data_IF_829171681428
#
_entry.id   IF_829171681428
#
_cell.length_a   1.000
_cell.length_b   1.000
_cell.length_c   1.000
_cell.angle_alpha   90.00
_cell.angle_beta   90.00
_cell.angle_gamma   90.00
#
_symmetry.space_group_name_H-M   'P 1'
#
loop_
_entity.id
_entity.type
_entity.pdbx_description
1 polymer ?
#
# COMPACT_ATOMS: atom_id res chain seq x y z
N UNK A 1 56.31 1.49 -31.37
CA UNK A 1 55.11 2.08 -31.12
C UNK A 1 53.85 1.47 -30.75
N UNK A 2 53.48 0.45 -29.98
CA UNK A 2 52.17 -0.16 -30.12
C UNK A 2 51.47 -0.01 -29.62
N UNK A 3 50.08 0.52 -29.76
CA UNK A 3 49.05 0.83 -29.68
C UNK A 3 48.03 -0.01 -29.21
N UNK A 4 48.44 -0.45 -27.95
CA UNK A 4 47.05 -1.49 -27.93
C UNK A 4 45.75 -0.50 -27.58
N UNK A 5 44.97 -1.10 -28.51
CA UNK A 5 43.87 -0.71 -28.57
C UNK A 5 42.90 -1.42 -27.41
N UNK A 6 42.34 -0.83 -25.98
CA UNK A 6 41.77 -1.18 -25.01
C UNK A 6 40.72 -2.35 -25.58
N UNK A 7 40.61 -3.19 -25.72
CA UNK A 7 39.74 -4.53 -25.70
C UNK A 7 38.66 -3.89 -25.17
N UNK A 8 37.55 -3.56 -25.12
CA UNK A 8 36.32 -3.26 -25.05
C UNK A 8 36.01 -4.74 -24.73
N UNK A 9 35.93 -5.12 -23.22
CA UNK A 9 35.65 -7.19 -22.96
C UNK A 9 33.80 -6.74 -23.42
N UNK A 10 33.60 -7.87 -24.18
CA UNK A 10 31.88 -7.80 -24.72
C UNK A 10 30.58 -8.44 -23.14
N UNK A 11 32.00 -8.51 -22.01
CA UNK A 11 31.33 -8.75 -21.21
C UNK A 11 30.62 -7.18 -20.04
N UNK A 12 31.57 -6.60 -20.60
CA UNK A 12 30.94 -5.26 -19.51
C UNK A 12 29.83 -4.52 -20.10
N UNK A 13 29.34 -4.75 -21.59
CA UNK A 13 28.51 -3.97 -21.86
C UNK A 13 27.08 -5.25 -21.82
N UNK A 14 27.19 -6.45 -21.63
CA UNK A 14 26.14 -7.03 -21.20
C UNK A 14 25.96 -7.11 -19.83
N UNK A 15 27.24 -6.68 -18.44
CA UNK A 15 26.69 -6.84 -17.68
C UNK A 15 25.96 -4.93 -17.38
N UNK A 16 25.89 -4.03 -18.17
CA UNK A 16 25.52 -2.49 -18.34
C UNK A 16 24.18 -2.95 -18.64
N UNK A 17 23.74 -3.85 -20.09
CA UNK A 17 22.27 -3.75 -20.08
C UNK A 17 21.57 -4.92 -18.39
N UNK A 18 22.15 -5.85 -18.36
CA UNK A 18 22.07 -6.81 -17.72
C UNK A 18 21.48 -5.18 -16.17
N UNK A 19 21.81 -4.49 -15.78
CA UNK A 19 21.67 -3.42 -14.81
C UNK A 19 20.82 -2.38 -14.90
N UNK A 20 20.96 -2.16 -16.12
CA UNK A 20 19.53 -0.91 -16.65
C UNK A 20 18.92 -1.87 -16.77
N UNK A 21 18.03 -2.95 -17.44
CA UNK A 21 16.83 -4.12 -16.58
C UNK A 21 16.66 -4.15 -15.85
N UNK A 22 17.36 -4.66 -14.59
CA UNK A 22 16.98 -5.01 -12.96
C UNK A 22 16.59 -3.32 -12.76
N UNK A 23 17.53 -2.65 -13.25
CA UNK A 23 16.50 -1.05 -11.81
C UNK A 23 15.64 -0.28 -13.17
N UNK A 24 15.21 -0.11 -14.69
CA UNK A 24 13.90 -0.38 -14.90
C UNK A 24 12.97 -1.60 -14.75
N UNK A 25 12.94 -2.81 -14.24
CA UNK A 25 11.97 -3.26 -13.86
C UNK A 25 11.73 -3.13 -12.45
N UNK A 26 12.51 -2.64 -11.47
CA UNK A 26 12.39 -2.13 -10.17
C UNK A 26 11.33 -1.04 -9.88
N UNK A 27 11.73 -0.16 -10.83
CA UNK A 27 11.10 1.55 -11.37
C UNK A 27 9.39 1.10 -11.60
N UNK A 28 9.69 0.22 -12.46
CA UNK A 28 7.89 -0.19 -12.90
C UNK A 28 7.13 -0.75 -11.92
N UNK A 29 7.63 -2.05 -11.09
CA UNK A 29 6.88 -2.37 -9.97
C UNK A 29 6.90 -1.45 -8.68
N UNK A 30 7.89 -0.32 -8.33
CA UNK A 30 7.25 0.55 -7.36
C UNK A 30 6.19 1.21 -8.06
N UNK A 31 6.33 2.00 -9.14
CA UNK A 31 5.06 2.36 -9.69
C UNK A 31 3.71 1.90 -9.21
N UNK A 32 3.46 0.13 -10.15
CA UNK A 32 2.39 -0.11 -9.56
C UNK A 32 2.17 -0.45 -8.22
N UNK A 33 3.54 -0.38 -7.19
CA UNK A 33 2.65 -0.60 -5.91
C UNK A 33 2.46 1.11 -5.24
N UNK A 34 3.02 1.96 -6.14
CA UNK A 34 1.90 3.32 -5.74
C UNK A 34 0.92 3.64 -6.45
N UNK A 35 0.69 3.04 -7.56
CA UNK A 35 -0.90 3.59 -8.02
C UNK A 35 -1.59 2.56 -7.32
N UNK A 36 -1.30 1.32 -6.82
CA UNK A 36 -2.45 0.15 -6.52
C UNK A 36 -2.80 1.09 -4.82
N UNK A 37 -1.62 2.06 -4.05
CA UNK A 37 -1.37 1.80 -2.55
C UNK A 37 -2.57 3.94 -2.99
N UNK A 38 -2.16 4.51 -4.08
CA UNK A 38 -2.74 5.37 -3.72
C UNK A 38 -4.13 5.66 -4.82
N UNK A 39 -4.70 4.79 -5.79
CA UNK A 39 -5.77 4.24 -5.51
C UNK A 39 -6.57 3.73 -4.35
N UNK A 40 -6.51 2.43 -3.47
CA UNK A 40 -6.83 2.13 -2.25
C UNK A 40 -7.19 3.85 -1.63
N UNK A 41 -6.45 4.75 -1.40
CA UNK A 41 -6.33 5.90 -0.46
C UNK A 41 -7.26 6.56 -1.21
N UNK A 42 -7.78 6.62 -2.04
CA UNK A 42 -8.71 7.33 -2.90
C UNK A 42 -10.00 7.03 -2.81
N UNK A 43 -10.14 5.53 -3.02
CA UNK A 43 -11.16 4.57 -2.77
C UNK A 43 -11.65 5.09 -1.21
N UNK A 44 -10.95 5.06 -0.23
CA UNK A 44 -11.14 4.81 1.38
C UNK A 44 -11.76 6.84 1.35
N UNK A 45 -10.94 7.42 1.04
CA UNK A 45 -11.12 9.32 0.75
C UNK A 45 -12.51 9.27 0.53
N UNK A 46 -12.80 8.71 -0.77
CA UNK A 46 -14.28 8.68 -1.50
C UNK A 46 -15.52 8.39 -0.71
N UNK A 47 -15.04 6.97 -0.27
CA UNK A 47 -15.99 6.36 0.77
C UNK A 47 -16.49 7.06 2.57
N UNK A 48 -15.33 7.83 2.98
CA UNK A 48 -15.00 8.26 4.35
C UNK A 48 -16.14 9.85 3.34
N UNK A 49 -16.18 10.67 2.52
CA UNK A 49 -17.03 11.59 2.04
C UNK A 49 -18.05 11.20 1.96
N UNK A 50 -18.99 9.76 1.36
CA UNK A 50 -20.21 9.88 1.28
C UNK A 50 -20.49 9.20 2.66
N UNK A 51 -19.97 8.54 3.22
CA UNK A 51 -20.14 8.23 5.04
C UNK A 51 -20.72 9.92 5.78
N UNK A 52 -19.50 10.76 5.25
CA UNK A 52 -19.92 12.19 5.69
C UNK A 52 -21.58 12.78 5.70
N UNK A 53 -21.63 12.27 3.77
CA UNK A 53 -22.10 13.34 2.98
C UNK A 53 -23.86 12.32 3.41
N UNK A 54 -24.00 11.32 3.21
CA UNK A 54 -25.08 10.52 3.37
C UNK A 54 -25.20 10.24 4.94
N UNK A 55 -24.79 10.81 5.97
CA UNK A 55 -24.83 10.40 7.47
C UNK A 55 -26.22 10.54 8.07
N UNK A 56 -26.72 9.85 8.45
CA UNK A 56 -28.15 10.16 8.76
C UNK A 56 -27.95 9.90 10.52
N UNK A 57 -26.85 9.62 11.02
CA UNK A 57 -26.57 9.52 12.18
C UNK A 57 -25.22 10.18 12.87
N UNK A 58 -24.87 10.98 13.92
CA UNK A 58 -23.63 11.48 14.27
C UNK A 58 -22.63 10.68 14.64
N UNK A 59 -22.39 9.62 14.31
CA UNK A 59 -21.70 8.37 14.25
C UNK A 59 -20.86 8.12 12.93
N UNK A 60 -21.40 7.83 12.43
CA UNK A 60 -20.88 7.90 10.77
C UNK A 60 -20.30 9.22 10.14
N UNK A 61 -20.96 10.60 10.55
CA UNK A 61 -20.32 11.73 10.22
C UNK A 61 -18.70 11.75 11.41
N UNK A 62 -18.75 11.58 11.73
CA UNK A 62 -17.68 11.67 13.63
C UNK A 62 -16.46 10.51 12.79
N UNK A 63 -17.05 9.21 12.01
CA UNK A 63 -16.33 8.13 11.60
C UNK A 63 -15.60 8.86 10.52
N UNK A 64 -16.71 9.28 9.34
CA UNK A 64 -16.22 9.42 8.26
C UNK A 64 -14.82 10.68 8.37
N UNK A 65 -15.04 12.03 9.24
CA UNK A 65 -14.46 12.81 9.29
C UNK A 65 -12.83 12.20 10.03
N UNK A 66 -12.73 11.45 11.37
CA UNK A 66 -11.67 10.79 11.63
C UNK A 66 -10.95 10.09 10.71
N UNK A 67 -11.55 9.56 9.68
CA UNK A 67 -10.18 8.99 8.59
C UNK A 67 -10.19 9.71 7.35
N UNK A 68 -10.61 10.88 7.20
CA UNK A 68 -10.33 11.88 6.22
C UNK A 68 -9.05 12.15 5.87
N UNK A 69 -8.25 12.54 7.44
CA UNK A 69 -7.28 12.98 7.90
C UNK A 69 -6.33 12.63 7.53
N UNK A 70 -6.13 11.04 8.25
CA UNK A 70 -4.69 9.96 7.89
C UNK A 70 -5.46 9.60 6.61
N UNK A 71 -6.25 9.20 5.56
CA UNK A 71 -6.30 8.88 4.18
C UNK A 71 -5.69 9.97 3.40
N UNK A 72 -5.85 11.36 3.65
CA UNK A 72 -5.25 12.19 2.76
C UNK A 72 -4.01 12.34 3.40
N UNK A 73 -3.43 12.28 4.49
CA UNK A 73 -1.81 12.06 4.81
C UNK A 73 -1.24 10.89 4.46
N UNK A 74 -1.59 9.98 4.74
CA UNK A 74 -1.49 8.99 3.31
C UNK A 74 -0.90 8.90 1.99
N UNK A 75 -2.76 9.45 1.42
CA UNK A 75 -1.77 9.76 -0.10
C UNK A 75 -0.75 10.89 -0.59
N UNK A 76 -1.07 11.91 0.58
CA UNK A 76 0.23 12.61 0.27
C UNK A 76 1.63 12.13 0.77
N UNK A 77 2.08 11.64 1.69
CA UNK A 77 3.10 11.06 1.90
C UNK A 77 3.56 9.82 0.62
N UNK A 78 2.39 9.32 0.24
CA UNK A 78 2.65 8.00 -0.37
C UNK A 78 3.02 8.76 -1.92
N UNK A 79 2.33 9.83 -2.15
CA UNK A 79 2.69 10.42 -3.47
C UNK A 79 4.35 11.28 -3.25
N UNK A 80 4.69 11.93 -2.14
CA UNK A 80 6.20 12.35 -1.96
C UNK A 80 6.83 11.62 -1.90
N UNK A 81 7.09 10.14 -1.21
CA UNK A 81 7.42 9.11 -1.73
C UNK A 81 8.19 8.89 -2.94
N UNK A 82 6.46 8.47 -3.66
CA UNK A 82 7.31 8.37 -5.23
C UNK A 82 8.15 9.23 -6.03
N UNK A 83 7.41 10.48 -5.61
CA UNK A 83 8.07 11.69 -6.63
C UNK A 83 9.31 12.29 -6.22
N UNK A 84 9.47 12.20 -4.99
CA UNK A 84 11.27 12.78 -4.14
C UNK A 84 12.19 11.44 -3.88
N UNK A 85 11.15 10.33 -4.37
CA UNK A 85 12.15 8.69 -3.79
C UNK A 85 13.08 9.00 -2.02
N UNK A 86 11.99 9.49 -1.65
CA UNK A 86 12.81 9.38 -0.04
C UNK A 86 12.60 8.60 0.89
N UNK A 87 14.16 7.49 0.89
CA UNK A 87 14.06 6.22 1.55
C UNK A 87 13.25 5.92 3.06
N UNK A 88 13.51 7.50 3.38
CA UNK A 88 13.17 7.89 5.22
C UNK A 88 11.45 7.45 5.07
N UNK A 89 10.80 7.75 4.55
CA UNK A 89 9.29 7.44 4.32
C UNK A 89 8.62 6.06 4.01
N UNK A 90 9.58 5.08 3.76
CA UNK A 90 9.15 3.97 3.99
C UNK A 90 8.85 3.49 5.14
N UNK A 91 9.25 3.76 5.95
CA UNK A 91 8.87 2.95 7.41
C UNK A 91 7.99 3.74 8.08
N UNK A 92 7.54 4.75 7.93
CA UNK A 92 6.16 5.25 7.95
C UNK A 92 5.05 4.96 7.16
N UNK A 93 5.06 5.03 5.93
CA UNK A 93 4.05 4.50 5.05
C UNK A 93 3.90 2.91 5.44
N UNK A 94 5.12 2.09 5.49
CA UNK A 94 4.68 0.62 5.76
C UNK A 94 3.78 0.69 7.51
N UNK A 95 4.30 1.16 8.07
CA UNK A 95 3.56 1.01 9.20
C UNK A 95 1.75 1.81 9.01
N UNK A 96 1.54 2.79 8.43
CA UNK A 96 0.06 3.09 7.76
C UNK A 96 0.03 1.86 7.20
N UNK A 97 0.61 1.04 6.50
CA UNK A 97 0.18 0.16 5.39
C UNK A 97 -0.38 -1.02 6.39
N UNK A 98 -0.04 -1.21 7.63
CA UNK A 98 -0.27 -2.49 8.36
C UNK A 98 -1.12 -1.82 9.30
N UNK A 99 -1.42 -0.22 9.61
CA UNK A 99 -2.54 0.14 10.51
C UNK A 99 -3.39 -0.05 9.96
N UNK A 100 -3.62 0.39 8.57
CA UNK A 100 -4.98 0.36 7.48
C UNK A 100 -5.24 -0.95 7.11
N UNK A 101 -4.61 -2.20 6.92
CA UNK A 101 -4.88 -3.34 7.14
C UNK A 101 -5.59 -4.48 8.50
N UNK A 102 -5.10 -3.80 9.29
CA UNK A 102 -5.87 -3.93 10.77
C UNK A 102 -6.56 -3.46 10.63
N UNK A 103 -6.92 -2.40 10.26
CA UNK A 103 -8.20 -1.95 10.19
C UNK A 103 -9.16 -2.18 9.29
N UNK A 104 -8.99 -2.66 7.75
CA UNK A 104 -10.04 -3.71 7.13
C UNK A 104 -9.85 -5.06 7.65
N UNK A 105 -8.81 -5.49 8.40
CA UNK A 105 -9.54 -7.11 9.28
C UNK A 105 -10.17 -6.99 10.30
N UNK A 106 -10.30 -5.86 11.06
CA UNK A 106 -11.35 -5.55 12.12
C UNK A 106 -13.05 -5.23 11.33
N UNK A 107 -12.88 -4.21 10.32
CA UNK A 107 -14.08 -3.82 9.42
C UNK A 107 -14.49 -5.63 9.16
N UNK A 108 -13.44 -6.73 8.72
CA UNK A 108 -14.35 -7.60 8.26
C UNK A 108 -14.88 -8.50 9.92
N UNK A 109 -13.57 -8.84 10.73
CA UNK A 109 -14.85 -9.18 11.74
C UNK A 109 -15.58 -8.87 12.31
N UNK A 110 -15.67 -7.25 12.70
CA UNK A 110 -16.96 -6.71 13.08
C UNK A 110 -18.34 -7.18 11.97
N UNK A 111 -18.05 -7.24 10.75
CA UNK A 111 -19.08 -7.89 9.98
C UNK A 111 -19.87 -9.16 9.89
N UNK A 112 -18.57 -9.76 10.20
CA UNK A 112 -18.94 -11.42 10.73
C UNK A 112 -19.20 -11.39 12.14
N UNK A 113 -18.91 -10.78 13.46
CA UNK A 113 -19.84 -10.85 14.53
C UNK A 113 -21.18 -10.47 13.92
N UNK A 114 -21.50 -9.13 13.30
CA UNK A 114 -23.15 -8.77 13.14
C UNK A 114 -23.54 -9.61 12.31
N UNK A 115 -22.94 -10.78 11.22
CA UNK A 115 -23.89 -11.90 10.72
C UNK A 115 -24.28 -12.82 11.95
N UNK A 116 -23.36 -12.97 12.64
CA UNK A 116 -23.57 -14.51 13.78
C UNK A 116 -24.30 -13.70 14.60
N UNK A 117 -25.02 -12.52 15.10
CA UNK A 117 -26.25 -12.09 15.83
C UNK A 117 -27.05 -11.67 15.33
N UNK A 118 -26.89 -11.73 13.78
CA UNK A 118 -28.07 -11.66 13.38
C UNK A 118 -29.32 -12.66 12.87
N UNK A 119 -30.42 -12.16 12.92
CA UNK A 119 -31.89 -12.81 13.25
C UNK A 119 -32.51 -13.64 11.73
N UNK A 120 -31.94 -12.65 10.44
CA UNK A 120 -32.21 -13.16 9.27
C UNK A 120 -31.31 -13.89 8.53
N UNK A 121 -31.44 -14.62 8.23
CA UNK A 121 -30.79 -15.20 6.82
C UNK A 121 -29.87 -14.06 6.28
N UNK A 122 -28.71 -14.15 6.20
CA UNK A 122 -27.10 -13.48 5.83
C UNK A 122 -27.24 -13.65 3.94
N UNK A 123 -27.64 -13.00 3.47
CA UNK A 123 -27.27 -13.18 1.64
C UNK A 123 -25.41 -13.85 1.89
N UNK A 124 -25.46 -14.61 1.05
CA UNK A 124 -24.39 -15.60 0.35
C UNK A 124 -23.41 -14.29 -0.59
N UNK A 125 -24.34 -13.42 -1.30
CA UNK A 125 -23.32 -12.74 -1.73
C UNK A 125 -23.07 -11.00 -1.17
N UNK A 126 -23.88 -10.79 0.05
CA UNK A 126 -23.02 -9.65 0.93
C UNK A 126 -21.82 -10.12 1.62
N UNK A 127 -21.84 -11.72 1.89
CA UNK A 127 -20.48 -12.21 2.38
C UNK A 127 -19.26 -12.44 1.65
N UNK A 128 -19.65 -12.34 0.38
CA UNK A 128 -18.39 -12.74 -0.42
C UNK A 128 -18.26 -11.18 -1.00
N UNK A 129 -18.55 -10.24 -0.98
CA UNK A 129 -18.40 -8.56 -1.00
C UNK A 129 -17.75 -8.58 -0.25
N UNK A 130 -18.12 -8.23 0.82
CA UNK A 130 -17.33 -8.05 2.07
C UNK A 130 -15.85 -8.35 2.53
N UNK A 131 -16.06 -9.98 1.98
CA UNK A 131 -14.96 -10.80 2.10
C UNK A 131 -14.21 -10.36 0.82
N UNK A 132 -14.18 -10.02 0.17
CA UNK A 132 -13.55 -9.35 -1.34
C UNK A 132 -13.06 -7.91 -0.74
N UNK A 133 -13.91 -7.30 -0.28
CA UNK A 133 -13.45 -5.52 -0.59
C UNK A 133 -12.69 -5.20 1.26
N UNK A 134 -12.91 -6.50 2.32
CA UNK A 134 -11.91 -6.00 3.60
C UNK A 134 -10.81 -7.14 3.72
N UNK A 135 -11.03 -8.00 2.90
CA UNK A 135 -9.43 -9.07 2.73
C UNK A 135 -8.60 -8.69 1.96
N UNK A 136 -9.10 -8.72 0.68
CA UNK A 136 -8.52 -8.36 -0.37
C UNK A 136 -7.43 -6.93 0.01
N UNK A 137 -7.81 -5.90 0.41
CA UNK A 137 -6.89 -4.65 0.62
C UNK A 137 -6.30 -5.20 1.95
N UNK A 138 -6.73 -5.50 2.86
CA UNK A 138 -6.03 -6.44 4.28
C UNK A 138 -4.96 -7.02 4.05
N UNK A 139 -4.85 -8.03 2.94
CA UNK A 139 -3.57 -8.83 2.87
C UNK A 139 -2.96 -8.12 1.65
N UNK A 140 -3.06 -7.43 0.59
CA UNK A 140 -2.44 -6.54 -0.11
C UNK A 140 -1.56 -5.37 0.66
N UNK A 141 -2.17 -4.71 1.53
CA UNK A 141 -1.30 -3.87 2.67
C UNK A 141 -0.40 -4.73 3.68
N UNK A 142 -1.00 -5.39 3.84
CA UNK A 142 -0.21 -6.18 5.02
C UNK A 142 1.06 -6.86 4.88
N UNK A 143 1.10 -7.73 3.27
CA UNK A 143 2.01 -7.54 2.19
C UNK A 143 3.08 -6.78 2.20
N UNK A 144 2.69 -5.40 1.67
CA UNK A 144 3.19 -4.43 1.04
C UNK A 144 3.98 -3.49 2.69
N UNK A 145 3.27 -3.43 3.77
CA UNK A 145 3.48 -2.73 4.83
C UNK A 145 4.59 -3.63 5.49
N UNK A 146 4.48 -4.88 5.58
CA UNK A 146 5.87 -5.60 5.99
C UNK A 146 6.76 -5.86 5.06
N UNK A 147 6.71 -5.79 3.77
CA UNK A 147 8.18 -5.48 2.58
C UNK A 147 8.49 -3.91 3.40
N UNK A 148 8.10 -3.13 2.70
CA UNK A 148 8.75 -1.50 3.42
C UNK A 148 9.34 -1.43 4.96
N UNK A 149 8.87 -2.44 5.85
CA UNK A 149 9.16 -2.65 7.43
C UNK A 149 10.40 -3.10 7.35
N UNK A 150 9.95 -4.79 6.46
CA UNK A 150 11.65 -5.68 6.66
C UNK A 150 12.81 -4.67 5.67
N UNK A 151 12.60 -4.14 4.56
CA UNK A 151 13.44 -3.45 3.86
C UNK A 151 14.45 -2.32 4.66
N UNK A 152 13.41 -1.49 5.61
CA UNK A 152 13.95 -0.48 6.83
C UNK A 152 15.56 -1.65 7.56
N UNK A 153 14.43 -2.42 8.29
CA UNK A 153 15.76 -3.30 9.17
C UNK A 153 16.55 -4.05 8.71
N UNK A 154 16.68 -4.27 7.67
CA UNK A 154 17.57 -4.69 6.74
C UNK A 154 18.80 -3.93 6.61
N UNK A 155 18.42 -2.71 6.52
CA UNK A 155 19.01 -1.64 5.26
C UNK A 155 19.91 -1.12 6.76
N UNK A 156 19.16 -0.93 8.21
CA UNK A 156 19.45 -0.27 9.56
C UNK A 156 20.92 -1.61 10.35
N UNK A 157 20.93 -2.43 9.20
CA UNK A 157 22.08 -3.55 10.06
C UNK A 157 23.58 -3.47 9.46
N UNK A 158 23.39 -3.32 8.35
CA UNK A 158 24.79 -2.70 7.68
C UNK A 158 25.33 -1.56 7.45
N UNK A 159 24.53 -0.85 8.28
CA UNK A 159 25.26 0.48 8.57
C UNK A 159 25.26 0.46 10.33
N UNK A 160 25.68 -0.46 10.97
CA UNK A 160 26.03 -0.45 12.52
C UNK A 160 27.08 -1.54 12.35
#
# INVERSE_FOLDING_TARGET
MNSTSPEESPFASAQVVATSAVSARSRTLDTLVFVVNFSVAILVLASCIISVVVASNPFAFLGGLIVILPAVGYAALEWCCWYRRRHWLSAPLGAMNLAGALFFLFGLAANFAEMLTARDPVDASLLIFVGLACGLPAIYLGITGWRRLRSVFQGGTSAA
#
